data_IF_302167216066
#
_entry.id   IF_302167216066
#
_cell.length_a   1.000
_cell.length_b   1.000
_cell.length_c   1.000
_cell.angle_alpha   90.00
_cell.angle_beta   90.00
_cell.angle_gamma   90.00
#
_symmetry.space_group_name_H-M   'P 1'
#
loop_
_entity.id
_entity.type
_entity.pdbx_description
1 polymer ?
#
# COMPACT_ATOMS: atom_id res chain seq x y z
N UNK A 1 -22.32 8.84 8.69
CA UNK A 1 -20.41 8.47 9.24
C UNK A 1 -19.98 6.97 8.22
N UNK A 2 -19.67 7.90 7.14
CA UNK A 2 -19.19 6.60 6.33
C UNK A 2 -18.12 6.03 6.80
N UNK A 3 -18.45 5.08 7.98
CA UNK A 3 -16.87 4.28 8.62
C UNK A 3 -16.59 3.28 7.54
N UNK A 4 -15.89 3.69 6.12
CA UNK A 4 -15.56 2.40 5.39
C UNK A 4 -14.16 2.45 5.13
N UNK A 5 -13.81 2.23 6.71
CA UNK A 5 -12.24 2.36 6.72
C UNK A 5 -11.90 0.74 7.09
N UNK A 6 -10.87 0.05 6.18
CA UNK A 6 -10.15 -1.51 6.42
C UNK A 6 -9.12 -1.25 6.65
N UNK A 7 -7.90 -2.00 7.20
CA UNK A 7 -6.74 -2.65 7.53
C UNK A 7 -6.95 -4.08 6.13
N UNK A 8 -6.25 -4.42 5.61
CA UNK A 8 -5.72 -5.54 4.68
C UNK A 8 -4.53 -5.52 4.50
N UNK A 9 -4.52 -6.86 3.97
CA UNK A 9 -3.07 -7.38 3.49
C UNK A 9 -3.18 -6.23 2.05
N UNK A 10 -1.97 -5.94 1.50
CA UNK A 10 -1.56 -5.99 0.39
C UNK A 10 -2.10 -6.72 -0.89
N UNK A 11 -2.10 -6.34 -1.80
CA UNK A 11 -2.51 -6.87 -3.48
C UNK A 11 -1.82 -6.41 -4.28
N UNK A 12 -1.46 -7.15 -5.29
CA UNK A 12 -0.70 -6.64 -6.67
C UNK A 12 -1.37 -5.51 -7.35
N UNK A 13 -3.29 -5.26 -7.13
CA UNK A 13 -3.75 -4.50 -7.94
C UNK A 13 -3.80 -3.08 -7.12
N UNK A 14 -2.80 -3.08 -5.64
CA UNK A 14 -2.80 -1.50 -5.17
C UNK A 14 -1.36 -1.17 -5.02
N UNK A 15 -0.82 -1.77 -6.05
CA UNK A 15 1.11 -1.63 -6.17
C UNK A 15 1.14 0.32 -6.81
N UNK A 16 0.32 0.49 -7.56
CA UNK A 16 0.62 1.48 -8.12
C UNK A 16 0.16 3.01 -7.02
N UNK A 17 -1.08 2.45 -6.46
CA UNK A 17 -1.54 3.57 -5.10
C UNK A 17 0.04 3.53 -4.11
N UNK A 18 0.23 2.41 -3.80
CA UNK A 18 1.20 2.57 -2.96
C UNK A 18 2.67 3.36 -3.20
N UNK A 19 2.70 3.10 -4.67
CA UNK A 19 4.40 3.78 -4.85
C UNK A 19 3.57 5.43 -5.14
N UNK A 20 2.81 5.70 -5.39
CA UNK A 20 1.96 6.68 -5.59
C UNK A 20 1.93 7.79 -3.89
N UNK A 21 1.87 7.01 -3.33
CA UNK A 21 1.64 7.65 -1.96
C UNK A 21 2.96 7.72 -1.36
N UNK A 22 3.94 6.53 -1.30
CA UNK A 22 5.05 6.80 -1.08
C UNK A 22 6.07 7.73 -1.72
N UNK A 23 5.81 8.12 -3.20
CA UNK A 23 6.51 9.42 -3.57
C UNK A 23 5.73 10.74 -3.19
N UNK A 24 4.77 10.91 -2.83
CA UNK A 24 4.04 12.58 -2.20
C UNK A 24 4.18 12.59 -0.64
N UNK A 25 4.53 11.49 -0.02
CA UNK A 25 4.99 11.65 1.08
C UNK A 25 6.20 11.32 1.53
N UNK A 26 7.23 10.36 1.17
CA UNK A 26 8.61 10.48 1.40
C UNK A 26 9.44 10.46 0.44
N UNK A 27 10.90 11.18 0.83
CA UNK A 27 11.65 11.93 -0.35
C UNK A 27 11.96 10.78 -1.41
N UNK A 28 12.04 9.35 -0.43
CA UNK A 28 12.66 8.37 -0.88
C UNK A 28 11.82 7.54 -1.98
N UNK A 29 12.13 7.30 -3.11
CA UNK A 29 11.34 7.03 -4.17
C UNK A 29 11.58 5.56 -4.40
N UNK A 30 11.25 4.82 -4.01
CA UNK A 30 11.49 2.85 -3.97
C UNK A 30 10.70 2.88 -5.53
N UNK A 31 10.99 1.46 -6.49
CA UNK A 31 10.85 1.44 -7.42
C UNK A 31 9.82 0.48 -7.21
N UNK A 32 8.83 0.05 -8.00
CA UNK A 32 7.52 -1.05 -7.55
C UNK A 32 7.93 -2.45 -7.36
N UNK A 33 9.07 -2.56 -8.20
CA UNK A 33 9.94 -3.84 -7.45
C UNK A 33 10.23 -4.29 -6.39
N UNK A 34 10.69 -3.08 -5.59
CA UNK A 34 10.90 -2.77 -3.99
C UNK A 34 9.59 -3.69 -3.06
N UNK A 35 8.51 -2.83 -3.74
CA UNK A 35 7.32 -3.29 -3.08
C UNK A 35 6.60 -4.84 -3.19
N UNK A 36 7.34 -5.15 -4.29
CA UNK A 36 6.36 -6.71 -5.03
C UNK A 36 7.96 -7.48 -4.50
N UNK A 37 8.94 -7.10 -4.40
CA UNK A 37 10.16 -8.16 -3.56
C UNK A 37 9.26 -7.84 -2.05
N UNK A 38 9.11 -7.13 -1.21
CA UNK A 38 8.45 -6.61 0.23
C UNK A 38 7.41 -7.85 0.21
N UNK A 39 6.44 -7.58 -0.53
CA UNK A 39 5.24 -8.32 -0.12
C UNK A 39 5.52 -9.58 -0.49
N UNK A 40 6.41 -10.39 -1.25
CA UNK A 40 6.96 -11.79 -1.61
C UNK A 40 7.66 -12.52 -0.42
N UNK A 41 8.19 -11.84 -0.11
CA UNK A 41 9.01 -12.24 1.32
C UNK A 41 8.63 -12.24 2.71
N UNK A 42 7.34 -11.12 2.58
CA UNK A 42 7.15 -10.75 4.11
C UNK A 42 5.49 -10.01 4.00
N UNK A 43 4.70 -11.21 3.35
CA UNK A 43 3.44 -11.21 3.00
C UNK A 43 2.32 -10.75 3.90
N UNK A 44 2.75 -11.13 5.01
CA UNK A 44 1.91 -10.87 6.32
C UNK A 44 1.85 -9.82 6.86
N UNK A 45 2.86 -9.10 6.97
CA UNK A 45 3.38 -7.97 7.72
C UNK A 45 2.94 -6.48 6.62
N UNK A 46 2.70 -6.41 5.23
CA UNK A 46 2.86 -5.79 4.23
C UNK A 46 1.53 -5.37 3.77
N UNK A 47 0.68 -4.12 5.10
CA UNK A 47 -0.61 -4.19 5.03
C UNK A 47 -1.11 -2.66 4.31
N UNK A 48 -2.03 -2.57 4.10
CA UNK A 48 -2.62 -0.96 3.81
C UNK A 48 -4.28 -1.24 4.19
N UNK A 49 -3.75 0.76 4.17
CA UNK A 49 -5.31 1.40 5.07
C UNK A 49 -6.07 1.38 3.40
N UNK A 50 -7.35 0.88 3.50
CA UNK A 50 -8.55 1.33 2.36
C UNK A 50 -9.77 1.42 2.94
N UNK A 51 -10.18 2.83 1.93
CA UNK A 51 -11.22 4.04 2.70
C UNK A 51 -11.82 3.78 0.48
N UNK A 52 -13.13 3.21 0.78
CA UNK A 52 -13.97 3.63 -0.26
C UNK A 52 -13.28 2.78 -1.28
N UNK A 53 -12.99 2.01 -1.02
CA UNK A 53 -12.48 1.00 -2.36
C UNK A 53 -10.81 1.86 -2.68
N UNK A 54 -10.77 2.85 -2.44
CA UNK A 54 -9.27 3.45 -2.86
C UNK A 54 -8.17 2.88 -1.21
N UNK A 55 -7.16 2.86 -1.88
CA UNK A 55 -5.93 2.54 -1.12
C UNK A 55 -5.33 3.90 -0.27
N UNK A 56 -5.31 4.31 0.90
CA UNK A 56 -5.15 5.59 1.41
C UNK A 56 -3.89 5.81 2.14
N UNK A 57 -3.15 4.58 2.56
CA UNK A 57 -2.14 4.20 3.46
C UNK A 57 -1.47 2.69 3.55
N UNK A 58 0.32 2.62 4.21
CA UNK A 58 0.76 1.65 3.58
C UNK A 58 1.37 1.16 4.93
N UNK A 59 1.54 0.46 5.41
CA UNK A 59 2.46 -0.11 6.36
C UNK A 59 3.66 -1.20 6.41
#
# INVERSE_FOLDING_TARGET
>A
MDDNYKIRKFREEDLEKVVLINRLCLPENYSSSFFLDLHKNYPEIFIVAEHKNEVIGYV
#
